data_IF_306488819030
#
_entry.id   IF_306488819030
#
_cell.length_a   1.000
_cell.length_b   1.000
_cell.length_c   1.000
_cell.angle_alpha   90.00
_cell.angle_beta   90.00
_cell.angle_gamma   90.00
#
_symmetry.space_group_name_H-M   'P 1'
#
loop_
_entity.id
_entity.type
_entity.pdbx_description
1 polymer ?
#
# COMPACT_ATOMS: atom_id res chain seq x y z
N UNK A 1 67.46 12.97 8.87
CA UNK A 1 68.81 12.19 9.27
C UNK A 1 68.25 10.76 9.42
N UNK A 2 69.11 9.89 8.73
CA UNK A 2 69.60 8.36 9.24
C UNK A 2 67.65 7.59 9.28
N UNK A 3 67.68 6.37 8.67
CA UNK A 3 68.52 5.27 8.13
C UNK A 3 68.90 4.25 8.94
N UNK A 4 67.88 2.74 9.30
CA UNK A 4 68.20 1.62 8.77
C UNK A 4 67.54 0.42 9.19
N UNK A 5 67.34 0.07 8.21
CA UNK A 5 67.32 -1.42 7.24
C UNK A 5 68.02 -2.35 8.75
N UNK A 6 67.40 -3.53 8.83
CA UNK A 6 67.68 -5.13 7.86
C UNK A 6 67.13 -6.11 8.64
N UNK A 7 66.90 -7.24 8.29
CA UNK A 7 67.26 -8.08 7.43
C UNK A 7 66.75 -9.54 7.74
N UNK A 8 65.78 -10.40 7.33
CA UNK A 8 66.33 -11.49 6.51
C UNK A 8 66.64 -12.57 7.73
N UNK A 9 65.74 -13.87 8.14
CA UNK A 9 66.10 -15.12 8.25
C UNK A 9 64.86 -16.37 7.96
N UNK A 10 65.81 -17.42 6.81
CA UNK A 10 65.19 -18.34 6.46
C UNK A 10 65.00 -19.61 7.66
N UNK A 11 63.95 -20.47 7.78
CA UNK A 11 64.44 -21.82 8.10
C UNK A 11 63.05 -22.38 8.52
N UNK A 12 62.08 -23.31 7.50
CA UNK A 12 62.46 -24.75 7.07
C UNK A 12 61.24 -25.51 7.42
N UNK A 13 60.49 -25.77 5.98
CA UNK A 13 60.05 -27.17 6.01
C UNK A 13 59.17 -27.99 7.26
N UNK A 14 58.30 -28.31 7.56
CA UNK A 14 57.44 -29.28 8.16
C UNK A 14 56.11 -29.69 7.57
N UNK A 15 56.56 -30.76 6.27
CA UNK A 15 55.53 -31.15 5.70
C UNK A 15 54.43 -32.18 6.96
N UNK A 16 53.41 -31.95 7.16
CA UNK A 16 52.52 -32.80 8.08
C UNK A 16 51.52 -33.15 7.04
N UNK A 17 51.25 -34.28 6.22
CA UNK A 17 50.24 -34.57 5.66
C UNK A 17 49.05 -34.96 6.33
N UNK A 18 47.82 -34.16 6.46
CA UNK A 18 46.67 -34.54 7.01
C UNK A 18 45.37 -34.47 6.14
N UNK A 19 45.05 -36.17 6.22
CA UNK A 19 44.17 -36.66 5.39
C UNK A 19 43.20 -35.74 5.38
N UNK A 20 42.48 -35.26 3.70
CA UNK A 20 41.57 -34.56 3.46
C UNK A 20 40.33 -36.34 3.83
N UNK A 21 39.43 -35.50 4.86
CA UNK A 21 38.52 -36.22 4.51
C UNK A 21 37.05 -35.53 4.17
N UNK A 22 36.38 -35.94 3.24
CA UNK A 22 35.68 -34.91 2.66
C UNK A 22 34.60 -34.81 3.27
N UNK A 23 34.47 -33.72 4.14
CA UNK A 23 33.19 -33.26 4.65
C UNK A 23 32.03 -32.64 4.05
N UNK A 24 31.42 -33.82 4.16
CA UNK A 24 29.86 -34.13 3.03
C UNK A 24 29.16 -33.01 3.82
N UNK A 25 29.17 -31.94 3.39
CA UNK A 25 28.01 -31.14 3.71
C UNK A 25 26.68 -31.71 3.02
N UNK A 26 25.90 -32.25 3.95
CA UNK A 26 24.47 -32.56 3.85
C UNK A 26 24.05 -31.07 3.98
N UNK A 27 23.71 -31.27 2.31
CA UNK A 27 22.75 -29.97 2.80
C UNK A 27 21.41 -30.93 3.31
N UNK A 28 20.82 -30.19 4.62
CA UNK A 28 19.89 -30.22 5.32
C UNK A 28 18.85 -29.65 4.33
N UNK A 29 18.33 -30.90 3.34
CA UNK A 29 16.93 -29.78 3.02
C UNK A 29 16.15 -29.22 3.69
N UNK A 30 16.06 -28.05 3.89
CA UNK A 30 15.17 -27.31 5.22
C UNK A 30 13.26 -28.32 4.35
N UNK A 31 13.11 -28.93 5.11
CA UNK A 31 11.82 -29.60 4.89
C UNK A 31 10.98 -28.05 4.79
N UNK A 32 10.59 -27.56 3.91
CA UNK A 32 9.28 -26.43 4.33
C UNK A 32 8.61 -26.82 5.12
N UNK A 33 8.44 -26.14 5.67
CA UNK A 33 7.16 -26.65 7.09
C UNK A 33 6.15 -26.06 6.65
N UNK A 34 4.84 -26.81 6.05
CA UNK A 34 3.67 -26.06 5.86
C UNK A 34 3.26 -24.99 6.03
N UNK A 35 2.49 -24.27 5.43
CA UNK A 35 1.36 -23.15 6.40
C UNK A 35 1.16 -23.58 7.56
N UNK A 36 1.17 -22.38 9.11
CA UNK A 36 0.80 -22.57 10.40
C UNK A 36 -0.22 -21.15 9.91
N UNK A 37 -1.39 -21.72 10.75
CA UNK A 37 -2.72 -21.03 10.51
C UNK A 37 -3.15 -21.19 11.99
N UNK A 38 -1.88 -20.17 12.59
CA UNK A 38 -1.99 -19.79 14.35
C UNK A 38 -2.86 -18.20 14.24
N UNK A 39 -4.34 -18.69 15.01
CA UNK A 39 -4.43 -16.67 15.23
C UNK A 39 -5.30 -17.31 16.87
N UNK A 40 -4.28 -16.72 17.22
CA UNK A 40 -4.16 -17.02 18.99
C UNK A 40 -5.52 -15.96 19.50
N UNK A 41 -6.07 -15.15 19.37
CA UNK A 41 -7.01 -14.13 19.36
C UNK A 41 -8.90 -14.89 18.65
N UNK A 42 -8.51 -15.44 18.13
CA UNK A 42 -9.90 -16.20 17.21
C UNK A 42 -10.04 -16.98 17.43
N UNK A 43 -11.18 -17.53 18.00
CA UNK A 43 -11.63 -18.99 17.98
C UNK A 43 -13.24 -19.14 17.72
N UNK A 44 -13.84 -17.96 16.97
CA UNK A 44 -15.13 -18.44 16.23
C UNK A 44 -14.63 -19.32 14.80
N UNK A 45 -15.27 -19.94 14.43
CA UNK A 45 -15.18 -21.23 13.28
C UNK A 45 -15.04 -20.70 12.08
N UNK A 46 -16.48 -19.16 11.63
CA UNK A 46 -16.15 -18.78 10.41
C UNK A 46 -14.62 -18.12 10.45
N UNK A 47 -14.80 -17.50 11.32
CA UNK A 47 -13.66 -16.53 10.98
C UNK A 47 -12.20 -17.15 11.06
N UNK A 48 -11.53 -18.76 11.80
CA UNK A 48 -10.51 -19.58 11.27
C UNK A 48 -11.28 -20.22 10.09
N UNK A 49 -12.20 -20.12 9.46
CA UNK A 49 -11.91 -20.93 7.98
C UNK A 49 -11.82 -19.82 7.12
N UNK A 50 -12.40 -18.25 7.41
CA UNK A 50 -11.52 -17.75 6.89
C UNK A 50 -9.95 -16.98 6.54
N UNK A 51 -9.46 -17.43 7.66
CA UNK A 51 -8.06 -17.15 8.01
C UNK A 51 -7.66 -18.38 7.23
N UNK A 52 -8.05 -19.56 7.32
CA UNK A 52 -7.31 -20.73 6.75
C UNK A 52 -7.25 -20.31 4.98
N UNK A 53 -8.25 -19.64 4.41
CA UNK A 53 -8.43 -19.30 3.35
C UNK A 53 -7.04 -18.53 2.51
N UNK A 54 -6.45 -17.78 3.46
CA UNK A 54 -4.74 -17.47 2.72
C UNK A 54 -4.00 -18.54 2.23
N UNK A 55 -3.66 -18.05 1.30
CA UNK A 55 -2.84 -19.05 0.26
C UNK A 55 -1.62 -17.99 -0.52
N UNK A 56 -0.34 -18.49 -0.01
CA UNK A 56 0.77 -17.70 -1.33
C UNK A 56 0.54 -18.73 -2.70
N UNK A 57 0.47 -17.69 -3.38
CA UNK A 57 0.06 -17.42 -4.67
C UNK A 57 1.22 -17.38 -5.78
N UNK A 58 2.45 -17.25 -5.05
CA UNK A 58 3.41 -17.50 -6.41
C UNK A 58 4.24 -18.18 -5.85
N UNK A 59 4.25 -18.86 -4.66
CA UNK A 59 5.26 -20.49 -3.58
C UNK A 59 6.16 -19.60 -3.23
N UNK A 60 6.37 -18.17 -3.14
CA UNK A 60 7.83 -17.47 -2.59
C UNK A 60 7.47 -16.89 -1.39
N UNK A 61 6.19 -16.66 -0.78
CA UNK A 61 5.99 -16.19 0.62
C UNK A 61 5.75 -14.65 0.39
N UNK A 62 5.74 -13.92 -0.92
CA UNK A 62 5.86 -12.31 -1.39
C UNK A 62 4.40 -11.98 -1.52
N UNK A 63 3.57 -13.08 -2.29
CA UNK A 63 2.11 -12.90 -2.90
C UNK A 63 1.19 -13.62 -1.97
N UNK A 64 0.01 -13.39 -1.26
CA UNK A 64 -0.74 -14.38 -0.85
C UNK A 64 -2.41 -13.18 -1.31
N UNK A 65 -3.52 -14.29 -1.36
CA UNK A 65 -4.94 -14.59 -1.69
C UNK A 65 -5.61 -14.71 -0.38
N UNK A 66 -6.24 -13.84 -0.13
CA UNK A 66 -7.42 -14.39 1.28
C UNK A 66 -8.87 -13.94 0.64
N UNK A 67 -9.91 -14.94 1.19
CA UNK A 67 -11.15 -14.73 0.76
C UNK A 67 -12.03 -14.15 2.33
N UNK A 68 -11.75 -12.97 2.17
CA UNK A 68 -12.85 -12.18 3.66
C UNK A 68 -14.19 -11.94 4.00
N UNK A 69 -14.98 -13.40 4.15
CA UNK A 69 -16.25 -13.96 3.77
C UNK A 69 -16.77 -13.58 5.30
N UNK A 70 -16.09 -13.19 6.28
CA UNK A 70 -16.97 -12.62 7.44
C UNK A 70 -16.98 -11.17 7.81
N UNK A 71 -18.39 -10.64 8.08
CA UNK A 71 -18.58 -9.30 8.88
C UNK A 71 -17.82 -8.70 9.61
N UNK A 72 -17.03 -7.97 8.80
CA UNK A 72 -16.18 -6.97 9.18
C UNK A 72 -16.38 -5.39 9.82
N UNK A 73 -17.91 -5.06 9.43
CA UNK A 73 -18.67 -4.11 11.01
C UNK A 73 -18.30 -2.74 10.61
N UNK A 74 -18.54 -2.76 9.16
CA UNK A 74 -17.97 -1.55 8.35
C UNK A 74 -18.86 -0.60 8.83
N UNK A 75 -20.43 -0.76 9.17
CA UNK A 75 -21.21 0.75 9.67
C UNK A 75 -20.61 0.87 10.72
N UNK A 76 -20.45 -0.17 11.97
CA UNK A 76 -19.64 0.43 13.45
C UNK A 76 -18.93 0.97 13.56
N UNK A 77 -17.77 0.77 12.46
CA UNK A 77 -16.37 1.39 12.64
C UNK A 77 -16.58 2.82 11.69
N UNK A 78 -17.55 3.44 10.85
CA UNK A 78 -18.08 4.52 10.34
C UNK A 78 -18.87 5.09 11.70
N UNK A 79 -19.32 4.55 12.35
CA UNK A 79 -20.46 5.24 13.16
C UNK A 79 -19.57 5.54 14.60
N UNK A 80 -18.28 4.75 14.59
CA UNK A 80 -17.41 5.18 15.98
C UNK A 80 -17.09 6.24 16.12
N UNK A 81 -17.03 7.19 14.77
CA UNK A 81 -15.81 8.40 15.11
C UNK A 81 -14.57 8.38 15.54
N UNK A 82 -13.72 7.38 14.86
CA UNK A 82 -12.39 7.02 15.25
C UNK A 82 -11.65 7.63 13.51
N UNK A 83 -10.60 8.76 14.68
CA UNK A 83 -10.08 8.94 13.32
C UNK A 83 -8.24 8.36 13.85
N UNK A 84 -6.90 8.68 13.12
CA UNK A 84 -6.07 8.03 13.10
C UNK A 84 -6.09 6.50 13.03
N UNK A 85 -4.14 6.19 12.50
CA UNK A 85 -4.48 4.69 12.12
C UNK A 85 -4.49 3.91 13.63
N UNK A 86 -3.68 3.97 14.32
CA UNK A 86 -3.55 3.10 15.72
C UNK A 86 -5.09 2.81 16.23
N UNK A 87 -5.72 3.75 16.57
CA UNK A 87 -6.93 4.05 17.46
C UNK A 87 -7.83 2.95 16.41
N UNK A 88 -7.63 3.33 15.22
CA UNK A 88 -8.66 1.72 14.57
C UNK A 88 -8.10 0.99 14.44
N UNK A 89 -6.90 0.49 14.49
CA UNK A 89 -6.69 -1.13 14.66
C UNK A 89 -6.75 -1.47 16.15
N UNK A 90 -7.00 -0.78 17.09
CA UNK A 90 -7.47 -0.52 18.60
C UNK A 90 -8.20 -1.22 18.61
N UNK A 91 -9.58 -0.30 17.44
CA UNK A 91 -11.28 -0.68 18.17
C UNK A 91 -11.62 -2.19 17.16
N UNK A 92 -10.65 -1.85 15.60
CA UNK A 92 -11.02 -2.87 15.22
C UNK A 92 -10.73 -4.46 15.86
N UNK A 93 -9.47 -4.44 16.85
CA UNK A 93 -9.35 -5.68 17.51
C UNK A 93 -10.27 -5.57 18.78
N UNK A 94 -10.83 -4.72 18.84
CA UNK A 94 -12.09 -5.06 20.09
C UNK A 94 -13.07 -5.52 19.43
N UNK A 95 -13.58 -4.99 17.96
CA UNK A 95 -14.66 -5.42 17.51
C UNK A 95 -14.49 -7.20 17.06
N UNK A 96 -13.27 -7.08 16.37
CA UNK A 96 -13.59 -8.75 15.72
C UNK A 96 -12.56 -9.46 16.17
N UNK A 97 -11.72 -9.57 17.69
CA UNK A 97 -11.31 -10.81 18.02
C UNK A 97 -12.06 -11.05 19.17
N UNK A 98 -11.94 -12.41 19.44
CA UNK A 98 -13.20 -13.15 20.31
C UNK A 98 -12.05 -13.13 22.16
N UNK A 99 -10.65 -12.39 22.13
CA UNK A 99 -10.32 -12.27 23.00
C UNK A 99 -9.57 -11.13 23.00
N UNK A 100 -9.80 -10.31 23.85
CA UNK A 100 -9.21 -8.79 23.88
C UNK A 100 -7.85 -8.55 24.97
N UNK A 101 -7.21 -9.79 25.36
CA UNK A 101 -5.84 -9.92 26.03
C UNK A 101 -5.00 -9.25 25.17
N UNK A 102 -4.91 -8.71 23.65
CA UNK A 102 -3.56 -8.57 23.25
C UNK A 102 -3.32 -6.78 23.07
N UNK A 103 -2.13 -6.59 22.99
CA UNK A 103 -2.13 -5.83 22.61
C UNK A 103 -1.63 -5.55 20.78
N UNK A 104 -2.56 -4.68 20.21
CA UNK A 104 -2.00 -4.18 18.35
C UNK A 104 -0.97 -3.87 18.35
N UNK A 105 0.26 -4.55 17.26
CA UNK A 105 1.00 -3.64 16.87
C UNK A 105 1.00 -2.42 16.70
N UNK A 106 2.30 -1.92 16.54
CA UNK A 106 2.38 -0.05 15.56
C UNK A 106 1.93 -0.54 14.51
N UNK A 107 0.76 0.35 13.91
CA UNK A 107 1.00 0.15 12.61
C UNK A 107 1.65 1.34 11.67
N UNK A 108 2.58 1.02 11.05
CA UNK A 108 2.98 2.19 10.59
C UNK A 108 2.94 2.39 8.65
N UNK A 109 2.18 3.23 8.26
CA UNK A 109 2.00 3.62 6.66
C UNK A 109 2.77 4.79 6.15
N UNK A 110 3.60 4.37 5.31
CA UNK A 110 4.15 5.16 4.29
C UNK A 110 4.00 4.79 2.64
N UNK A 111 3.97 5.81 2.03
CA UNK A 111 4.09 5.27 -0.03
C UNK A 111 5.20 6.24 -0.52
N UNK A 112 5.46 5.67 -1.20
CA UNK A 112 5.58 6.71 -2.74
C UNK A 112 5.03 5.89 -3.55
N UNK A 113 4.20 6.99 -4.64
CA UNK A 113 3.06 5.79 -5.46
C UNK A 113 3.14 6.78 -7.31
N UNK A 114 2.35 5.91 -7.95
CA UNK A 114 1.94 6.74 -9.25
C UNK A 114 0.90 6.11 -9.46
N UNK A 115 -0.12 6.68 -10.18
CA UNK A 115 -1.13 6.46 -10.67
C UNK A 115 -1.80 7.06 -11.66
N UNK A 116 -2.49 6.84 -12.80
CA UNK A 116 -3.14 7.43 -14.25
C UNK A 116 -4.17 6.40 -14.75
N UNK A 117 -5.04 7.52 -15.49
CA UNK A 117 -6.06 6.40 -15.79
C UNK A 117 -6.29 6.89 -17.65
N UNK A 118 -6.95 5.91 -18.12
CA UNK A 118 -6.66 5.66 -19.64
C UNK A 118 -7.58 5.03 -20.09
N UNK A 119 -8.18 4.89 -21.65
CA UNK A 119 -8.65 4.50 -22.40
C UNK A 119 -7.93 3.72 -22.66
N UNK A 120 -8.58 2.39 -23.27
CA UNK A 120 -8.09 0.94 -23.64
C UNK A 120 -7.90 1.02 -24.97
N UNK A 121 -7.24 0.67 -25.83
CA UNK A 121 -6.64 1.06 -27.14
C UNK A 121 -7.59 0.20 -28.33
N UNK A 122 -7.89 -1.25 -27.64
CA UNK A 122 -8.22 -2.26 -28.15
C UNK A 122 -9.79 -1.96 -28.00
N UNK A 123 -10.45 -1.01 -27.70
CA UNK A 123 -12.13 -1.84 -26.80
C UNK A 123 -12.54 -0.29 -26.39
N UNK A 124 -13.72 -0.52 -25.84
CA UNK A 124 -14.37 0.58 -24.98
C UNK A 124 -13.75 0.46 -23.38
N UNK A 125 -12.70 -0.33 -23.31
CA UNK A 125 -12.50 -0.66 -21.83
C UNK A 125 -12.21 0.85 -21.02
N UNK A 126 -11.94 0.91 -19.93
CA UNK A 126 -11.02 2.54 -18.84
C UNK A 126 -10.21 1.09 -17.68
N UNK A 127 -8.84 1.80 -18.01
CA UNK A 127 -7.91 1.07 -17.59
C UNK A 127 -7.61 2.38 -16.23
N UNK A 128 -7.04 1.88 -14.86
CA UNK A 128 -6.27 2.68 -14.13
C UNK A 128 -5.11 1.99 -13.90
N UNK A 129 -4.08 2.52 -13.89
CA UNK A 129 -2.35 1.83 -13.59
C UNK A 129 -2.38 2.14 -12.33
N UNK A 130 -1.59 1.67 -11.38
CA UNK A 130 -1.03 2.16 -10.28
C UNK A 130 0.58 1.24 -9.81
N UNK A 131 1.38 2.06 -9.58
CA UNK A 131 2.36 1.45 -8.66
C UNK A 131 2.27 1.95 -7.04
N UNK A 132 2.68 0.52 -6.55
CA UNK A 132 2.62 1.48 -4.82
C UNK A 132 4.30 1.03 -4.58
N UNK A 133 4.64 2.27 -3.94
CA UNK A 133 6.16 2.68 -3.73
C UNK A 133 6.01 2.31 -2.49
N UNK A 134 7.06 1.96 -1.70
CA UNK A 134 7.74 1.95 -0.40
C UNK A 134 8.79 0.99 0.23
N UNK A 135 9.64 1.20 0.72
CA UNK A 135 11.06 0.74 1.25
C UNK A 135 10.64 0.32 3.02
N UNK A 136 10.53 -0.70 3.70
CA UNK A 136 10.46 -0.88 4.98
C UNK A 136 11.93 -1.41 5.41
N UNK A 137 12.46 -1.07 6.44
CA UNK A 137 13.37 -1.39 7.14
C UNK A 137 13.07 -2.02 8.48
N UNK A 138 14.29 -2.61 8.34
CA UNK A 138 14.14 -3.19 9.73
C UNK A 138 14.86 -2.26 11.14
N UNK A 139 15.11 -2.51 12.47
CA UNK A 139 15.47 -1.75 13.24
C UNK A 139 16.42 -1.15 13.36
N UNK A 140 17.72 -1.87 12.48
CA UNK A 140 18.47 -1.16 12.28
C UNK A 140 18.72 0.38 11.23
N UNK A 141 17.38 0.74 10.82
CA UNK A 141 17.29 1.75 9.67
C UNK A 141 17.47 1.31 8.74
N UNK A 142 19.01 0.24 8.01
CA UNK A 142 19.63 -0.12 6.99
C UNK A 142 18.61 -1.31 6.28
N UNK A 143 18.72 -1.98 6.68
CA UNK A 143 18.39 -3.47 6.50
C UNK A 143 16.69 -3.44 5.48
N UNK A 144 17.02 -3.92 4.62
CA UNK A 144 15.43 -3.91 4.02
C UNK A 144 14.74 -4.75 3.92
N UNK A 145 13.66 -4.97 4.66
CA UNK A 145 12.26 -6.04 4.79
C UNK A 145 11.82 -6.14 3.63
N UNK A 146 12.05 -7.47 3.56
CA UNK A 146 11.08 -8.14 2.12
C UNK A 146 9.70 -7.80 2.53
N UNK A 147 8.90 -7.22 1.88
CA UNK A 147 7.45 -7.19 2.23
C UNK A 147 6.41 -8.52 1.71
N UNK A 148 5.40 -8.68 2.19
CA UNK A 148 4.69 -9.80 1.55
C UNK A 148 2.83 -8.89 1.14
N UNK A 149 2.40 -8.75 -0.29
CA UNK A 149 1.33 -8.50 -0.48
C UNK A 149 0.14 -9.14 -0.68
N UNK A 150 -0.76 -8.91 -0.24
CA UNK A 150 -2.07 -9.36 0.43
C UNK A 150 -3.01 -9.12 -0.24
N UNK A 151 -3.73 -9.84 -1.51
CA UNK A 151 -5.31 -9.26 -1.97
C UNK A 151 -5.88 -9.89 -1.04
N UNK A 152 -6.78 -9.40 -0.96
CA UNK A 152 -8.26 -8.99 -0.28
C UNK A 152 -9.33 -9.42 -0.67
N UNK A 153 -10.32 -10.71 -0.90
CA UNK A 153 -11.46 -10.70 -2.02
C UNK A 153 -12.63 -9.98 -0.07
N UNK A 154 -13.58 -9.34 -0.52
CA UNK A 154 -14.78 -8.49 0.37
C UNK A 154 -15.81 -9.15 -0.57
N UNK A 155 -17.08 -9.35 0.07
CA UNK A 155 -18.58 -9.80 -0.64
C UNK A 155 -19.48 -9.21 0.79
N UNK A 156 -19.49 -8.02 1.42
CA UNK A 156 -19.78 -7.59 2.36
C UNK A 156 -21.40 -7.78 2.08
N UNK A 157 -22.80 -8.14 2.92
CA UNK A 157 -23.64 -8.00 2.53
C UNK A 157 -24.46 -6.70 3.07
N UNK A 158 -25.05 -6.18 1.78
CA UNK A 158 -25.15 -5.29 1.32
C UNK A 158 -24.33 -4.16 1.16
N UNK A 159 -23.10 -4.33 0.94
CA UNK A 159 -22.32 -3.50 0.11
C UNK A 159 -21.66 -4.49 -1.27
N UNK A 160 -20.60 -3.83 -2.32
CA UNK A 160 -20.23 -4.16 -3.26
C UNK A 160 -19.14 -5.60 -2.89
N UNK A 161 -18.79 -6.28 -3.85
CA UNK A 161 -17.88 -7.40 -3.96
C UNK A 161 -16.53 -6.43 -4.03
N UNK A 162 -15.09 -6.67 -3.54
CA UNK A 162 -14.35 -6.17 -4.16
C UNK A 162 -12.81 -6.77 -4.10
N UNK A 163 -11.85 -6.29 -4.79
CA UNK A 163 -10.57 -6.68 -4.71
C UNK A 163 -9.86 -5.67 -4.35
N UNK A 164 -9.12 -5.95 -2.98
CA UNK A 164 -7.51 -5.08 -2.35
C UNK A 164 -6.80 -5.17 -2.45
N UNK A 165 -6.04 -4.56 -1.99
CA UNK A 165 -4.39 -4.61 -1.84
C UNK A 165 -3.82 -4.25 -1.24
N UNK A 166 -3.21 -4.75 -0.15
CA UNK A 166 -2.84 -4.65 1.36
C UNK A 166 -0.92 -4.81 1.23
N UNK A 167 -0.47 -4.32 2.02
CA UNK A 167 1.10 -4.40 2.59
C UNK A 167 1.31 -4.99 3.77
N UNK A 168 1.42 -6.11 3.81
CA UNK A 168 1.45 -7.35 5.05
C UNK A 168 2.52 -6.56 6.14
N UNK A 169 3.25 -6.11 5.65
CA UNK A 169 4.52 -5.70 6.59
C UNK A 169 3.81 -4.66 7.54
N UNK A 170 2.90 -3.89 7.05
CA UNK A 170 2.04 -3.22 7.55
C UNK A 170 1.47 -3.81 9.39
N UNK A 171 1.13 -4.93 9.10
CA UNK A 171 0.19 -5.35 9.77
C UNK A 171 1.42 -6.59 10.66
N UNK A 172 3.05 -6.24 10.42
CA UNK A 172 3.54 -7.13 11.29
C UNK A 172 4.23 -8.36 10.50
N UNK A 173 3.25 -8.43 8.66
CA UNK A 173 3.46 -9.93 8.10
C UNK A 173 4.54 -9.74 7.05
N UNK A 174 6.01 -9.69 6.96
CA UNK A 174 7.20 -9.61 6.46
C UNK A 174 6.97 -11.19 5.26
N UNK A 175 7.74 -11.32 3.93
CA UNK A 175 7.65 -12.11 3.14
C UNK A 175 7.57 -13.61 3.75
N UNK A 176 6.82 -14.67 3.55
CA UNK A 176 7.12 -15.84 4.33
C UNK A 176 6.59 -16.05 5.68
N UNK A 177 5.41 -15.18 6.41
CA UNK A 177 4.98 -15.12 7.59
C UNK A 177 3.54 -15.86 7.76
N UNK A 178 2.97 -16.56 6.98
CA UNK A 178 2.38 -18.12 7.12
C UNK A 178 3.46 -19.27 7.02
N UNK A 179 5.02 -19.23 6.79
CA UNK A 179 5.74 -20.21 6.97
C UNK A 179 6.34 -20.25 8.79
N UNK A 180 6.12 -19.08 9.31
CA UNK A 180 6.89 -19.17 10.55
C UNK A 180 5.52 -19.94 11.88
N UNK A 181 5.65 -20.50 12.21
CA UNK A 181 4.88 -20.79 13.67
C UNK A 181 4.76 -20.13 14.32
N UNK A 182 5.39 -18.82 14.40
CA UNK A 182 5.26 -17.88 15.69
C UNK A 182 4.56 -16.79 14.97
N UNK A 183 4.21 -16.38 13.94
CA UNK A 183 3.49 -15.89 13.83
C UNK A 183 1.68 -15.87 14.63
N UNK A 184 1.21 -14.71 14.76
CA UNK A 184 -0.23 -14.32 15.30
C UNK A 184 -1.02 -14.03 13.67
N UNK A 185 -1.64 -14.81 13.26
CA UNK A 185 -2.53 -14.31 12.15
C UNK A 185 -4.39 -13.50 12.43
N UNK A 186 -4.01 -13.26 14.14
CA UNK A 186 -5.59 -12.46 14.08
C UNK A 186 -5.50 -11.60 13.46
N UNK A 187 -4.63 -10.63 13.25
CA UNK A 187 -4.50 -9.65 12.29
C UNK A 187 -4.77 -9.56 11.14
N UNK A 188 -5.20 -10.21 10.66
CA UNK A 188 -5.85 -10.65 9.20
C UNK A 188 -7.07 -10.19 9.88
N UNK A 189 -7.59 -10.28 10.76
CA UNK A 189 -8.87 -9.59 10.77
C UNK A 189 -9.01 -8.55 10.47
N UNK A 190 -7.98 -7.01 10.82
CA UNK A 190 -7.89 -6.09 10.45
C UNK A 190 -7.80 -5.76 8.82
N UNK A 191 -7.77 -6.84 7.89
CA UNK A 191 -7.17 -6.40 6.37
C UNK A 191 -7.87 -5.84 5.74
N UNK A 192 -9.22 -5.89 5.54
CA UNK A 192 -10.07 -4.82 4.96
C UNK A 192 -10.00 -3.05 4.95
N UNK A 193 -10.20 -3.31 6.06
CA UNK A 193 -9.48 -1.67 6.69
C UNK A 193 -7.86 -1.33 6.98
N UNK A 194 -6.90 -2.33 6.03
CA UNK A 194 -6.06 -2.23 5.57
C UNK A 194 -5.41 -1.91 4.14
N UNK A 195 -6.49 -1.55 3.39
CA UNK A 195 -6.22 -1.70 2.06
C UNK A 195 -5.89 -0.47 1.32
N UNK A 196 -4.68 -0.35 0.92
CA UNK A 196 -3.83 0.46 -0.19
C UNK A 196 -4.51 1.06 -1.46
N UNK A 197 -4.89 -0.02 -2.27
CA UNK A 197 -5.67 0.41 -3.43
C UNK A 197 -6.84 -0.97 -3.73
N UNK A 198 -7.66 -0.85 -4.79
CA UNK A 198 -8.31 -1.87 -5.15
C UNK A 198 -9.43 -1.18 -5.91
N UNK A 199 -10.46 -2.51 -6.63
CA UNK A 199 -11.43 -2.07 -7.19
C UNK A 199 -12.69 -3.03 -7.40
N UNK A 200 -13.99 -2.45 -7.48
CA UNK A 200 -15.61 -3.25 -7.08
C UNK A 200 -15.95 -3.51 -7.73
N UNK A 201 -16.98 -4.41 -7.72
CA UNK A 201 -17.58 -4.74 -9.15
C UNK A 201 -18.06 -4.16 -9.75
N UNK A 202 -18.79 -2.85 -9.48
CA UNK A 202 -19.24 -1.71 -10.51
C UNK A 202 -17.69 -1.21 -11.28
N UNK A 203 -17.04 -1.62 -11.37
CA UNK A 203 -15.20 -1.21 -11.67
C UNK A 203 -15.07 0.70 -11.26
N UNK A 204 -15.53 0.73 -9.84
CA UNK A 204 -14.73 1.96 -9.58
C UNK A 204 -13.55 1.14 -8.94
N UNK A 205 -12.03 1.70 -8.66
CA UNK A 205 -10.70 1.66 -8.15
C UNK A 205 -10.90 2.83 -7.66
N UNK A 206 -9.71 2.72 -6.52
CA UNK A 206 -8.98 3.55 -5.96
C UNK A 206 -7.72 3.65 -5.42
N UNK A 207 -6.85 4.12 -5.09
CA UNK A 207 -5.80 3.89 -4.80
C UNK A 207 -5.42 5.14 -4.19
N UNK A 208 -4.64 5.31 -2.92
CA UNK A 208 -3.82 5.99 -1.81
C UNK A 208 -2.07 6.35 -2.06
N UNK A 209 -2.13 7.73 -2.35
CA UNK A 209 -1.04 7.75 -2.47
C UNK A 209 -0.09 9.21 -1.28
N UNK A 210 1.12 8.79 -0.88
CA UNK A 210 1.71 9.94 0.24
C UNK A 210 2.04 10.77 -0.20
N UNK A 211 1.88 11.93 0.40
CA UNK A 211 2.27 13.39 0.28
C UNK A 211 3.05 13.78 1.51
N UNK A 212 4.16 14.18 1.07
CA UNK A 212 4.79 14.29 2.25
C UNK A 212 4.89 15.37 2.94
N UNK A 213 3.73 15.60 3.78
CA UNK A 213 3.14 16.71 4.61
C UNK A 213 2.87 16.49 6.03
N UNK A 214 2.41 17.53 6.64
CA UNK A 214 1.51 17.02 8.29
C UNK A 214 0.29 16.61 7.29
N UNK A 215 -0.11 15.23 8.37
CA UNK A 215 -1.71 14.86 8.03
C UNK A 215 -2.67 15.39 8.65
N UNK A 216 -3.62 15.52 7.84
CA UNK A 216 -4.46 16.20 7.58
C UNK A 216 -5.61 15.25 8.94
N UNK A 217 -6.01 16.82 9.61
CA UNK A 217 -6.85 16.61 10.70
C UNK A 217 -8.28 17.49 10.81
N UNK A 218 -8.87 17.02 10.11
CA UNK A 218 -10.31 17.53 9.67
C UNK A 218 -11.46 17.95 10.74
N UNK A 219 -11.97 18.94 11.29
CA UNK A 219 -12.81 19.19 12.73
C UNK A 219 -14.10 20.29 12.20
N UNK A 220 -14.44 19.92 11.19
CA UNK A 220 -16.23 20.49 10.74
C UNK A 220 -17.11 20.20 11.57
N UNK A 221 -17.88 21.10 12.60
CA UNK A 221 -18.58 20.64 12.96
C UNK A 221 -19.90 19.62 12.37
N UNK A 222 -20.42 19.03 13.20
CA UNK A 222 -21.58 17.82 12.76
C UNK A 222 -21.24 16.62 12.04
N UNK A 223 -20.03 16.69 11.40
CA UNK A 223 -19.76 15.72 10.93
C UNK A 223 -18.60 14.44 11.47
N UNK A 224 -18.59 13.42 11.10
CA UNK A 224 -18.09 11.90 11.85
C UNK A 224 -16.74 12.21 11.41
N UNK A 225 -15.64 11.34 12.11
CA UNK A 225 -14.02 11.45 11.68
C UNK A 225 -14.32 10.00 10.92
N UNK A 226 -13.47 9.83 10.20
CA UNK A 226 -13.02 8.84 8.89
C UNK A 226 -11.46 8.35 8.53
N UNK A 227 -10.75 7.54 8.94
CA UNK A 227 -8.90 7.20 9.06
C UNK A 227 -8.95 7.16 7.26
N UNK A 228 -7.94 7.30 6.91
CA UNK A 228 -7.66 6.99 5.59
C UNK A 228 -7.95 5.79 4.77
N UNK A 229 -7.43 4.26 5.23
CA UNK A 229 -8.39 3.42 4.88
C UNK A 229 -9.38 2.81 5.22
N UNK A 230 -10.46 3.55 6.35
CA UNK A 230 -11.74 3.19 6.02
C UNK A 230 -12.14 4.05 5.40
N UNK A 231 -11.83 5.15 4.64
CA UNK A 231 -12.07 5.54 3.48
C UNK A 231 -12.09 4.75 2.16
N UNK A 232 -11.04 4.41 1.95
CA UNK A 232 -10.91 3.02 1.01
C UNK A 232 -11.86 2.64 1.04
N UNK A 233 -12.03 1.61 2.72
CA UNK A 233 -12.77 0.28 2.48
C UNK A 233 -14.95 1.14 2.13
N UNK A 234 -14.64 2.33 2.70
CA UNK A 234 -15.93 2.84 2.49
C UNK A 234 -16.19 2.99 1.34
N UNK A 235 -15.38 3.41 0.36
CA UNK A 235 -15.58 3.54 -0.69
C UNK A 235 -15.68 2.52 -2.06
N UNK A 236 -15.04 1.25 -1.63
CA UNK A 236 -14.98 -0.19 -2.34
C UNK A 236 -16.50 -0.81 -2.11
N UNK A 237 -17.00 -0.21 -0.79
CA UNK A 237 -18.37 -1.01 -0.77
C UNK A 237 -19.64 -0.60 -0.67
N UNK A 238 -19.28 0.74 -1.01
CA UNK A 238 -20.71 1.73 -1.64
C UNK A 238 -20.53 2.82 -2.54
N UNK A 239 -19.37 2.86 -2.97
CA UNK A 239 -19.53 3.73 -4.49
C UNK A 239 -19.65 2.75 -6.03
N UNK A 240 -20.20 3.13 -6.94
CA UNK A 240 -20.17 2.52 -7.96
C UNK A 240 -19.28 3.72 -8.88
N UNK A 241 -19.43 4.98 -8.25
CA UNK A 241 -19.01 5.93 -9.71
C UNK A 241 -17.58 6.89 -8.70
N UNK A 242 -16.76 7.72 -9.85
CA UNK A 242 -16.46 8.50 -8.99
C UNK A 242 -17.00 9.51 -8.20
N UNK A 243 -18.34 10.18 -8.60
CA UNK A 243 -19.11 11.00 -8.25
C UNK A 243 -19.50 10.62 -7.03
N UNK A 244 -20.29 9.28 -6.48
CA UNK A 244 -20.95 8.90 -5.57
C UNK A 244 -19.34 9.26 -4.72
N UNK A 245 -18.24 8.48 -5.19
CA UNK A 245 -17.34 8.13 -3.94
C UNK A 245 -16.82 9.79 -2.78
N UNK A 246 -16.75 10.63 -4.24
CA UNK A 246 -16.52 12.13 -3.91
C UNK A 246 -17.65 12.45 -2.73
N UNK A 247 -18.90 12.24 -3.14
CA UNK A 247 -20.30 12.29 -2.14
C UNK A 247 -20.14 11.79 -0.98
N UNK A 248 -19.56 10.79 -1.20
CA UNK A 248 -19.29 9.99 0.34
C UNK A 248 -18.34 10.55 1.22
N UNK A 249 -16.93 10.74 0.61
CA UNK A 249 -16.11 11.41 0.89
C UNK A 249 -16.38 13.05 1.78
N UNK A 250 -17.28 13.74 1.60
CA UNK A 250 -18.01 14.89 1.80
C UNK A 250 -18.55 14.93 2.84
N UNK A 251 -19.08 13.48 3.39
CA UNK A 251 -20.08 13.17 4.59
C UNK A 251 -18.79 12.89 5.86
N UNK A 252 -17.63 13.43 5.69
CA UNK A 252 -16.99 12.94 7.20
C UNK A 252 -15.82 13.85 6.80
N UNK A 253 -15.06 13.82 8.21
CA UNK A 253 -14.17 14.65 8.43
C UNK A 253 -12.40 13.54 8.41
N UNK A 254 -11.47 14.09 7.34
CA UNK A 254 -10.30 12.73 7.18
C UNK A 254 -9.93 12.98 8.24
N UNK A 255 -9.22 12.01 9.07
CA UNK A 255 -8.16 11.78 9.66
C UNK A 255 -6.80 11.44 9.54
N UNK A 256 -5.79 11.43 9.06
CA UNK A 256 -5.08 10.73 8.63
C UNK A 256 -3.37 10.93 9.54
N UNK A 257 -3.54 11.05 10.53
CA UNK A 257 -2.77 11.16 11.77
C UNK A 257 -2.68 9.55 12.12
N UNK A 258 -1.70 9.26 12.68
CA UNK A 258 -1.32 7.95 13.38
C UNK A 258 -2.40 7.71 14.36
N UNK A 259 -2.12 8.55 15.42
CA UNK A 259 -2.92 8.76 17.15
C UNK A 259 -4.17 9.48 17.04
N UNK A 260 -4.63 10.24 16.40
CA UNK A 260 -5.64 10.74 16.05
C UNK A 260 -5.46 12.69 16.34
N UNK A 261 -4.48 12.50 16.71
CA UNK A 261 -3.70 13.88 16.86
C UNK A 261 -3.38 14.65 15.67
N UNK A 262 -3.20 16.24 15.73
CA UNK A 262 -2.55 17.01 14.88
C UNK A 262 -1.20 16.77 15.24
N UNK A 263 -0.16 16.96 13.90
CA UNK A 263 0.90 16.92 14.02
C UNK A 263 1.90 17.91 14.75
N UNK A 264 2.79 17.98 15.58
CA UNK A 264 3.00 19.40 15.93
C UNK A 264 3.43 20.51 15.32
N UNK A 265 3.08 21.94 15.64
CA UNK A 265 4.11 23.01 14.41
C UNK A 265 4.92 22.57 13.70
N UNK A 266 6.19 22.32 14.88
CA UNK A 266 7.50 22.43 14.37
C UNK A 266 7.84 20.86 13.79
N UNK A 267 6.84 19.65 13.78
CA UNK A 267 7.18 18.67 12.90
C UNK A 267 7.86 18.53 11.71
N UNK A 268 8.85 18.17 11.38
CA UNK A 268 9.83 17.87 10.55
C UNK A 268 9.16 16.84 9.75
N UNK A 269 9.22 16.90 8.05
CA UNK A 269 8.64 15.84 7.33
C UNK A 269 9.05 14.46 7.20
N UNK A 270 9.80 14.31 8.22
CA UNK A 270 10.08 12.45 9.10
C UNK A 270 9.39 11.57 9.75
N UNK A 271 8.57 11.02 9.44
CA UNK A 271 7.42 10.45 10.14
C UNK A 271 6.10 10.88 9.64
N UNK A 272 5.80 11.73 9.05
CA UNK A 272 4.45 12.40 8.31
C UNK A 272 3.99 11.85 7.17
N UNK A 273 3.02 12.04 7.29
CA UNK A 273 2.72 11.42 5.36
C UNK A 273 1.08 11.94 5.62
N UNK A 274 1.04 12.99 4.70
CA UNK A 274 -0.37 13.42 4.21
C UNK A 274 -1.15 12.33 3.28
N UNK A 275 -2.23 12.56 2.72
CA UNK A 275 -2.27 11.61 1.41
C UNK A 275 -3.27 11.96 0.27
N UNK A 276 -2.93 11.75 -0.77
CA UNK A 276 -4.12 12.02 -1.70
C UNK A 276 -4.85 10.71 -2.58
N UNK A 277 -6.12 10.87 -2.74
CA UNK A 277 -6.49 9.69 -3.64
C UNK A 277 -6.50 9.98 -4.96
N UNK A 278 -6.37 8.22 -5.73
CA UNK A 278 -6.71 8.82 -6.98
C UNK A 278 -8.07 7.90 -7.42
N UNK A 279 -9.06 7.96 -8.22
CA UNK A 279 -10.04 7.35 -8.57
C UNK A 279 -10.36 7.48 -9.90
N UNK A 280 -10.86 6.32 -10.57
CA UNK A 280 -11.24 5.93 -10.99
C UNK A 280 -12.68 5.11 -11.45
N UNK A 281 -13.55 5.10 -12.50
CA UNK A 281 -14.51 4.53 -12.68
C UNK A 281 -14.71 3.64 -14.17
N UNK A 282 -15.83 2.82 -14.47
CA UNK A 282 -15.97 2.28 -15.87
C UNK A 282 -16.75 3.56 -16.80
N UNK A 283 -17.66 4.27 -16.10
CA UNK A 283 -17.84 5.33 -16.94
C UNK A 283 -16.92 6.18 -17.95
N UNK A 284 -15.29 6.04 -17.43
CA UNK A 284 -14.10 6.83 -17.42
C UNK A 284 -14.04 8.30 -16.94
N UNK A 285 -14.43 8.17 -15.85
CA UNK A 285 -14.16 9.39 -15.08
C UNK A 285 -13.36 9.12 -14.21
N UNK A 286 -12.62 10.18 -13.60
CA UNK A 286 -11.34 9.76 -12.84
C UNK A 286 -11.08 11.05 -11.88
N UNK A 287 -10.94 11.17 -11.15
CA UNK A 287 -10.88 12.88 -9.74
C UNK A 287 -9.00 12.17 -8.89
N UNK A 288 -8.71 13.20 -8.82
CA UNK A 288 -7.35 13.36 -7.58
C UNK A 288 -8.15 14.12 -6.74
N UNK A 289 -8.57 13.55 -5.23
CA UNK A 289 -9.17 14.01 -4.53
C UNK A 289 -7.94 14.59 -3.17
N UNK A 290 -7.22 15.22 -2.98
CA UNK A 290 -6.74 16.31 -1.79
C UNK A 290 -7.07 17.27 -0.47
N UNK A 291 -6.41 16.79 0.05
CA UNK A 291 -6.86 17.75 1.85
C UNK A 291 -5.85 18.82 1.93
N UNK A 292 -5.96 20.10 1.60
CA UNK A 292 -4.76 21.19 1.72
C UNK A 292 -5.56 21.52 2.95
N UNK A 293 -4.62 22.30 3.51
CA UNK A 293 -4.25 23.28 4.75
C UNK A 293 -5.04 24.59 4.54
N UNK A 294 -5.69 24.51 5.84
CA UNK A 294 -6.18 25.59 5.73
C UNK A 294 -5.57 27.34 6.00
N UNK A 295 -5.25 28.64 5.11
CA UNK A 295 -4.31 29.39 5.14
C UNK A 295 -3.71 29.84 6.88
N UNK A 296 -4.39 29.73 7.60
CA UNK A 296 -4.05 29.55 9.02
C UNK A 296 -4.44 28.94 9.69
N UNK A 297 -4.06 28.95 11.27
CA UNK A 297 -4.54 27.70 12.36
C UNK A 297 -6.00 27.94 12.67
N UNK A 298 -6.63 28.43 12.72
CA UNK A 298 -8.25 29.23 12.43
C UNK A 298 -8.82 28.19 11.36
N UNK A 299 -8.12 28.14 10.43
CA UNK A 299 -9.14 27.81 9.25
C UNK A 299 -8.92 26.48 8.99
N UNK A 300 -10.15 25.59 8.91
CA UNK A 300 -10.11 24.13 8.46
C UNK A 300 -9.53 23.66 7.29
N UNK A 301 -8.57 22.45 7.30
CA UNK A 301 -8.19 21.91 6.26
C UNK A 301 -9.77 21.81 5.68
N UNK A 302 -9.38 21.58 4.19
CA UNK A 302 -10.18 21.59 3.24
C UNK A 302 -10.17 20.23 2.43
N UNK A 303 -11.20 19.90 1.47
CA UNK A 303 -11.12 18.71 0.65
C UNK A 303 -10.94 19.42 -0.95
N UNK A 304 -10.23 19.23 -1.74
CA UNK A 304 -9.89 19.94 -2.89
C UNK A 304 -10.47 18.30 -3.81
N UNK A 305 -10.82 18.15 -5.11
CA UNK A 305 -11.67 17.46 -5.90
C UNK A 305 -11.10 18.66 -7.39
N UNK A 306 -10.15 17.43 -8.64
CA UNK A 306 -10.02 17.56 -9.36
C UNK A 306 -10.03 16.82 -10.62
N UNK A 307 -11.51 16.81 -11.44
CA UNK A 307 -11.88 16.09 -12.33
C UNK A 307 -11.41 16.24 -13.42
N UNK A 308 -11.42 15.42 -14.40
CA UNK A 308 -11.55 15.64 -15.98
C UNK A 308 -10.69 16.75 -16.69
N UNK A 309 -9.22 16.49 -16.73
CA UNK A 309 -8.49 17.35 -17.47
C UNK A 309 -7.35 16.29 -17.86
N UNK A 310 -7.28 16.71 -18.87
CA UNK A 310 -5.95 15.65 -19.49
C UNK A 310 -4.31 15.88 -19.13
N UNK A 311 -4.66 16.78 -18.57
CA UNK A 311 -3.20 17.22 -17.41
C UNK A 311 -2.86 16.92 -16.73
N UNK A 312 -4.54 16.31 -15.79
CA UNK A 312 -4.39 15.30 -14.49
C UNK A 312 -4.56 13.87 -14.40
N UNK A 313 -4.43 13.43 -16.05
CA UNK A 313 -5.14 11.07 -16.03
C UNK A 313 -3.62 11.42 -15.23
N UNK A 314 -2.70 11.79 -14.48
CA UNK A 314 -1.62 11.12 -13.50
C UNK A 314 -1.38 11.83 -12.34
N UNK A 315 -0.58 11.14 -11.73
CA UNK A 315 -0.23 11.20 -9.99
C UNK A 315 0.92 11.37 -9.63
N UNK A 316 1.45 11.66 -8.93
CA UNK A 316 2.77 10.82 -7.76
C UNK A 316 2.25 11.07 -6.16
N UNK A 317 3.23 12.16 -5.94
CA UNK A 317 2.92 11.98 -4.57
C UNK A 317 3.89 13.60 -4.34
N UNK A 318 3.36 14.68 -4.88
CA UNK A 318 3.02 16.22 -4.83
C UNK A 318 1.81 16.67 -5.12
N UNK A 319 1.60 17.63 -4.08
CA UNK A 319 0.16 18.21 -4.73
C UNK A 319 -0.26 18.77 -5.73
N UNK A 320 -1.09 18.65 -6.32
CA UNK A 320 -1.64 19.17 -7.80
C UNK A 320 -2.57 20.69 -7.61
N UNK A 321 -3.18 20.59 -6.26
CA UNK A 321 -3.57 21.91 -5.72
C UNK A 321 -2.99 23.43 -5.83
N UNK A 322 -3.16 24.02 -6.73
CA UNK A 322 -2.59 25.37 -6.96
C UNK A 322 -2.65 25.96 -5.52
N UNK A 323 -3.06 25.77 -4.97
CA UNK A 323 -3.49 26.54 -3.36
C UNK A 323 -2.13 25.77 -2.43
N UNK A 324 -1.63 24.64 -3.24
CA UNK A 324 -0.61 24.13 -1.99
C UNK A 324 0.39 24.22 -2.42
N UNK A 325 0.76 24.30 -3.86
CA UNK A 325 2.23 24.81 -4.84
C UNK A 325 2.99 25.80 -4.19
N UNK A 326 2.88 27.02 -3.52
CA UNK A 326 3.27 28.03 -2.66
C UNK A 326 3.87 27.64 -1.04
N UNK A 327 3.25 26.41 -1.02
CA UNK A 327 3.21 25.87 0.83
C UNK A 327 4.55 24.86 0.98
N UNK A 328 5.28 24.15 -0.39
CA UNK A 328 6.27 23.05 -0.25
C UNK A 328 7.72 23.45 -0.34
N UNK A 329 8.41 24.17 0.37
CA UNK A 329 9.78 24.56 0.15
C UNK A 329 10.25 22.87 -0.11
N UNK A 330 11.15 22.58 -1.01
CA UNK A 330 11.94 21.09 -1.16
C UNK A 330 11.52 20.16 -1.60
N UNK A 331 11.62 19.22 -0.60
CA UNK A 331 11.17 17.22 -1.17
C UNK A 331 9.54 17.38 -1.35
N UNK A 332 8.50 18.10 -0.97
CA UNK A 332 7.34 17.74 -0.93
C UNK A 332 6.98 18.22 -2.13
N UNK A 333 7.22 19.45 -2.94
CA UNK A 333 6.98 19.59 -4.26
C UNK A 333 7.55 19.29 -5.53
N UNK A 334 9.10 18.34 -5.03
CA UNK A 334 9.50 17.62 -6.48
C UNK A 334 9.50 15.75 -6.20
N UNK A 335 8.77 15.51 -4.85
CA UNK A 335 9.11 14.24 -5.09
C UNK A 335 8.18 13.54 -5.95
N UNK A 336 8.56 12.54 -6.75
CA UNK A 336 7.84 12.14 -7.65
C UNK A 336 7.59 12.91 -9.15
N UNK A 337 8.17 14.07 -9.25
CA UNK A 337 8.00 15.31 -10.31
C UNK A 337 8.77 14.14 -11.52
N UNK A 338 10.07 13.42 -11.47
CA UNK A 338 10.30 12.45 -12.58
C UNK A 338 9.26 11.38 -13.05
N UNK A 339 9.14 11.13 -12.28
CA UNK A 339 7.92 9.99 -12.99
C UNK A 339 6.74 10.49 -13.69
N UNK A 340 6.30 11.64 -12.45
CA UNK A 340 4.75 12.26 -13.12
C UNK A 340 4.95 12.48 -14.80
N UNK A 341 6.18 13.29 -14.84
CA UNK A 341 6.67 13.88 -16.19
C UNK A 341 7.33 12.88 -17.42
N UNK A 342 7.30 11.45 -16.85
CA UNK A 342 7.19 10.82 -18.00
C UNK A 342 6.13 10.19 -18.27
N UNK A 343 5.12 9.67 -17.08
CA UNK A 343 4.24 9.15 -17.64
C UNK A 343 2.81 10.32 -18.45
N UNK A 344 3.13 11.50 -17.64
CA UNK A 344 2.60 13.28 -18.55
C UNK A 344 2.99 12.63 -20.12
N UNK A 345 3.96 13.02 -20.39
CA UNK A 345 4.80 12.77 -21.76
C UNK A 345 4.17 11.54 -22.81
N UNK A 346 3.87 10.20 -21.77
CA UNK A 346 3.90 8.84 -22.50
C UNK A 346 2.42 9.27 -22.96
N UNK A 347 1.45 9.42 -21.84
CA UNK A 347 0.06 9.46 -21.92
C UNK A 347 -0.76 10.74 -23.53
N UNK A 348 0.49 11.57 -23.04
CA UNK A 348 -0.14 12.66 -24.01
C UNK A 348 0.39 11.65 -25.59
N UNK A 349 1.54 11.71 -25.95
CA UNK A 349 2.18 11.02 -27.03
C UNK A 349 1.36 9.50 -27.26
N UNK A 350 0.35 9.02 -26.78
CA UNK A 350 0.12 7.82 -27.13
C UNK A 350 -1.60 8.07 -27.09
N UNK A 351 -1.98 9.47 -26.77
CA UNK A 351 -3.25 10.43 -27.01
C UNK A 351 -4.44 9.85 -25.96
N UNK A 352 -3.95 9.45 -25.07
CA UNK A 352 -4.32 8.72 -23.38
C UNK A 352 -4.98 7.47 -23.76
N UNK A 353 -4.56 6.71 -24.33
CA UNK A 353 -5.49 5.48 -24.99
C UNK A 353 -3.79 4.23 -24.93
N UNK A 354 -4.00 3.63 -23.90
CA UNK A 354 -3.21 2.00 -23.73
C UNK A 354 -3.77 1.02 -23.83
N UNK A 355 -3.34 0.22 -24.46
CA UNK A 355 -3.30 -1.40 -24.08
C UNK A 355 -2.80 -1.49 -22.59
N UNK A 356 -3.41 -2.80 -22.32
CA UNK A 356 -3.50 -3.56 -21.08
C UNK A 356 -2.01 -3.74 -20.41
N UNK A 357 -1.23 -4.12 -21.68
CA UNK A 357 0.42 -4.04 -21.77
C UNK A 357 1.37 -2.68 -21.67
N UNK A 358 0.92 -2.18 -22.89
CA UNK A 358 1.61 -0.38 -22.48
C UNK A 358 1.26 0.12 -21.66
N UNK A 359 0.12 0.06 -20.70
CA UNK A 359 -0.62 0.24 -19.43
C UNK A 359 0.75 -0.47 -18.34
N UNK A 360 0.82 -1.53 -18.43
CA UNK A 360 2.27 -2.24 -17.25
C UNK A 360 3.41 -1.84 -17.90
N UNK A 361 3.84 -1.58 -19.34
CA UNK A 361 5.00 -0.97 -19.46
C UNK A 361 5.12 0.37 -18.89
N UNK A 362 4.45 1.35 -18.71
CA UNK A 362 4.19 2.76 -18.53
C UNK A 362 4.37 2.33 -17.31
N UNK A 363 3.55 1.43 -16.20
CA UNK A 363 4.38 1.68 -14.92
C UNK A 363 5.39 1.08 -14.49
N UNK A 364 6.15 -0.12 -15.24
CA UNK A 364 7.52 -0.35 -15.21
C UNK A 364 8.35 0.99 -15.69
N UNK A 365 8.30 1.64 -16.79
CA UNK A 365 8.98 2.87 -16.60
C UNK A 365 9.14 4.10 -15.40
N UNK A 366 8.29 3.81 -14.66
CA UNK A 366 8.12 4.61 -13.68
C UNK A 366 8.38 4.11 -12.01
N UNK A 367 9.03 2.66 -12.27
CA UNK A 367 8.67 1.95 -11.20
C UNK A 367 10.06 2.13 -10.01
N UNK A 368 10.10 2.23 -9.05
CA UNK A 368 11.49 2.77 -7.97
C UNK A 368 12.00 1.69 -7.86
N UNK A 369 13.89 1.39 -7.76
CA UNK A 369 14.59 1.11 -7.28
C UNK A 369 14.88 1.56 -6.16
N UNK A 370 15.67 0.16 -5.23
CA UNK A 370 16.26 1.13 -4.43
C UNK A 370 17.38 1.81 -4.41
N UNK A 371 17.13 3.08 -3.83
CA UNK A 371 18.72 4.17 -3.61
C UNK A 371 17.73 5.58 -4.84
N UNK A 372 16.94 4.87 -5.83
CA UNK A 372 16.46 6.45 -6.56
C UNK A 372 16.14 7.75 -5.77
N UNK A 373 14.92 7.14 -4.98
CA UNK A 373 14.35 7.73 -3.71
C UNK A 373 14.37 7.61 -2.57
N UNK A 374 14.96 8.27 -1.48
CA UNK A 374 15.09 7.84 -0.27
C UNK A 374 13.43 6.47 0.54
N UNK A 375 12.63 6.70 0.17
CA UNK A 375 11.76 6.06 0.38
C UNK A 375 10.87 4.76 -0.63
N UNK A 376 11.47 4.80 -1.22
CA UNK A 376 10.72 4.24 -2.50
C UNK A 376 11.51 3.10 -3.37
N UNK A 377 10.55 1.60 -3.21
CA UNK A 377 10.71 0.63 -3.89
C UNK A 377 9.37 0.23 -4.27
N UNK A 378 9.17 0.06 -5.59
CA UNK A 378 8.01 -0.75 -6.11
C UNK A 378 7.14 -2.11 -5.84
N UNK A 379 6.87 -2.14 -4.72
CA UNK A 379 6.23 -3.25 -4.52
C UNK A 379 5.19 -4.13 -5.07
N UNK A 380 4.66 -3.50 -5.79
CA UNK A 380 3.38 -4.11 -6.43
C UNK A 380 3.15 -3.03 -7.94
N UNK A 381 2.74 -3.40 -8.98
CA UNK A 381 2.41 -2.32 -10.18
C UNK A 381 0.66 -3.69 -11.00
N UNK A 382 -0.14 -2.23 -10.82
CA UNK A 382 -1.24 -2.97 -11.00
C UNK A 382 -2.08 -2.44 -12.12
N UNK A 383 -2.47 -2.96 -13.33
CA UNK A 383 -3.32 -2.71 -14.09
C UNK A 383 -4.97 -3.01 -13.63
N UNK A 384 -5.73 -2.12 -13.48
CA UNK A 384 -7.23 -2.43 -13.29
C UNK A 384 -7.91 -1.85 -14.41
N UNK A 385 -8.97 -3.01 -15.03
CA UNK A 385 -9.46 -2.91 -16.11
C UNK A 385 -11.05 -2.16 -15.40
N UNK A 386 -11.52 -1.62 -15.58
CA UNK A 386 -12.58 -1.14 -14.88
C UNK A 386 -13.99 -1.65 -15.31
N UNK A 387 -14.11 -1.56 -16.85
CA UNK A 387 -15.18 -2.37 -17.41
C UNK A 387 -15.02 -3.69 -17.34
N UNK A 388 -13.97 -4.25 -17.49
CA UNK A 388 -13.85 -5.79 -17.16
C UNK A 388 -13.86 -6.47 -15.55
N UNK A 389 -13.86 -5.14 -14.64
CA UNK A 389 -13.17 -5.37 -13.50
C UNK A 389 -12.43 -6.47 -13.02
N UNK A 390 -11.43 -6.33 -13.27
CA UNK A 390 -10.53 -7.13 -13.34
C UNK A 390 -8.78 -6.40 -12.91
N UNK A 391 -8.19 -7.14 -12.48
CA UNK A 391 -7.07 -6.45 -12.14
C UNK A 391 -5.63 -7.50 -12.24
N UNK A 392 -4.90 -6.84 -13.48
CA UNK A 392 -3.39 -7.25 -13.58
C UNK A 392 -2.29 -6.68 -12.91
N UNK A 393 -1.36 -7.73 -12.29
CA UNK A 393 -0.74 -7.60 -11.31
C UNK A 393 0.89 -7.82 -11.30
N UNK A 394 1.74 -7.60 -11.33
CA UNK A 394 3.31 -7.75 -10.99
C UNK A 394 4.05 -7.56 -9.47
N UNK A 395 4.65 -8.41 -9.10
CA UNK A 395 4.88 -7.99 -7.78
C UNK A 395 6.85 -8.12 -7.72
N UNK A 396 7.15 -6.69 -6.92
CA UNK A 396 8.16 -6.77 -7.01
C UNK A 396 9.34 -6.61 -8.16
N UNK A 397 8.59 -5.65 -9.48
CA UNK A 397 9.02 -5.38 -10.38
C UNK A 397 9.38 -6.62 -11.32
N UNK A 398 8.73 -7.55 -11.05
CA UNK A 398 8.87 -8.97 -11.72
C UNK A 398 7.77 -8.93 -12.70
N UNK A 399 8.11 -7.82 -13.88
CA UNK A 399 6.93 -8.03 -14.73
C UNK A 399 6.49 -9.22 -15.78
N UNK A 400 8.00 -9.86 -15.73
CA UNK A 400 7.93 -11.41 -16.62
C UNK A 400 6.91 -12.18 -15.49
N UNK A 401 6.84 -12.12 -14.49
CA UNK A 401 5.62 -13.20 -14.13
C UNK A 401 4.32 -11.98 -13.46
N UNK A 402 3.23 -12.02 -14.68
CA UNK A 402 2.00 -11.24 -13.91
C UNK A 402 0.97 -12.16 -13.56
N UNK A 403 0.05 -11.66 -12.68
CA UNK A 403 -0.95 -12.65 -12.23
C UNK A 403 -2.20 -11.24 -12.53
N UNK A 404 -3.36 -12.45 -12.81
CA UNK A 404 -4.77 -11.72 -13.41
C UNK A 404 -5.87 -12.20 -12.76
N UNK A 405 -6.55 -10.86 -11.84
CA UNK A 405 -7.65 -11.85 -11.11
C UNK A 405 -9.14 -10.88 -11.17
N UNK A 406 -10.01 -11.47 -10.98
CA UNK A 406 -12.05 -10.58 -11.67
C UNK A 406 -12.23 -10.91 -10.26
N UNK A 407 -12.80 -9.35 -10.30
CA UNK A 407 -14.12 -9.61 -9.10
C UNK A 407 -15.22 -10.37 -9.47
N UNK A 408 -15.62 -11.20 -8.51
CA UNK A 408 -16.27 -12.35 -8.33
C UNK A 408 -17.41 -12.25 -7.81
#
# INVERSE_FOLDING_TARGET
MKRKNSLIAWSAIGLAMLSLLPVSCKKESEKSNGPYYNAKHITDENKVAMIHSLKDLDGTGRLFEINYDVDYKLDQVLASNIGGTQALFEYIAYLLYDDLGSKVPEVKYGAGCSAFAVDEKAGKDRLMGRNYDFRHFASDGETLLPTSAILVRTAPKGGKKSISMVDGINLGYGKGFLYDKNTDLSLLMGLPYAALDGINEEGFAIGVLALREKPTVQSKEGQGKIATTVAIRMLLDKASTVKEAIGLLKGYNMDMSTDGKAAPAEATEQGYSNYHFFMADATGNYAIVEYCYGDNALTPDRMEVYTANDTLRCVTNFYVSPSMVGHLDGWGSTHGRKRYEIMRSTLQDQNYSLSKSEAMNLLQSVAQTPGEELTSMTQWSAVYNLTEKSIRLAILREYGKQFDFKVE
#
